data_IF_644481987656
#
_entry.id   IF_644481987656
#
_cell.length_a   1.000
_cell.length_b   1.000
_cell.length_c   1.000
_cell.angle_alpha   90.00
_cell.angle_beta   90.00
_cell.angle_gamma   90.00
#
_symmetry.space_group_name_H-M   'P 1'
#
loop_
_entity.id
_entity.type
_entity.pdbx_description
1 polymer ?
#
# COMPACT_ATOMS: atom_id res chain seq x y z
N UNK A 1 10.12 -3.60 -25.76
CA UNK A 1 10.99 -3.56 -24.69
C UNK A 1 10.04 -4.95 -24.29
N UNK A 2 11.40 -5.49 -23.67
CA UNK A 2 11.63 -6.68 -23.02
C UNK A 2 12.05 -6.96 -21.34
N UNK A 3 11.33 -7.14 -20.75
CA UNK A 3 11.56 -7.20 -19.11
C UNK A 3 12.48 -8.19 -18.87
N UNK A 4 13.88 -8.04 -18.56
CA UNK A 4 14.66 -9.20 -17.53
C UNK A 4 13.85 -10.18 -17.18
N UNK A 5 14.32 -11.20 -17.13
CA UNK A 5 13.91 -12.56 -16.52
C UNK A 5 13.78 -12.29 -15.05
N UNK A 6 12.58 -12.63 -14.89
CA UNK A 6 12.38 -12.26 -13.05
C UNK A 6 13.04 -13.29 -12.48
N UNK A 7 13.84 -14.23 -12.61
CA UNK A 7 14.91 -15.23 -11.68
C UNK A 7 16.10 -14.99 -12.94
N UNK A 8 17.01 -14.07 -13.02
CA UNK A 8 18.17 -14.17 -13.98
C UNK A 8 18.98 -15.55 -13.18
N UNK A 9 19.58 -16.39 -14.22
CA UNK A 9 20.44 -17.07 -13.48
C UNK A 9 22.00 -16.76 -13.97
N UNK A 10 21.89 -16.02 -12.71
CA UNK A 10 23.51 -15.43 -12.91
C UNK A 10 24.84 -16.51 -12.23
N UNK A 11 25.52 -16.54 -12.08
CA UNK A 11 26.78 -16.76 -10.97
C UNK A 11 26.55 -16.86 -9.55
N UNK A 12 26.23 -15.36 -9.23
CA UNK A 12 25.87 -15.53 -7.70
C UNK A 12 24.27 -16.16 -7.74
N UNK A 13 23.12 -15.93 -8.32
CA UNK A 13 22.08 -17.01 -7.83
C UNK A 13 22.78 -18.64 -7.74
N UNK A 14 23.32 -19.15 -8.75
CA UNK A 14 23.74 -20.86 -8.69
C UNK A 14 24.38 -20.85 -7.58
N UNK A 15 25.53 -20.06 -6.91
CA UNK A 15 26.40 -20.20 -5.84
C UNK A 15 25.14 -19.89 -4.28
N UNK A 16 24.30 -18.96 -4.59
CA UNK A 16 23.09 -18.91 -3.19
C UNK A 16 22.61 -20.36 -3.46
N UNK A 17 22.27 -20.92 -4.48
CA UNK A 17 21.43 -21.83 -4.64
C UNK A 17 22.06 -22.64 -3.98
N UNK A 18 23.21 -23.64 -4.43
CA UNK A 18 24.10 -24.20 -3.73
C UNK A 18 24.44 -23.92 -2.56
N UNK A 19 24.63 -23.16 -2.35
CA UNK A 19 24.60 -22.91 -0.46
C UNK A 19 23.44 -23.34 0.20
N UNK A 20 22.33 -22.83 -0.20
CA UNK A 20 21.29 -23.46 0.87
C UNK A 20 20.79 -24.37 0.42
N UNK A 21 21.52 -25.33 -0.55
CA UNK A 21 21.19 -26.85 -0.93
C UNK A 21 21.86 -27.23 0.02
N UNK A 22 23.21 -26.80 0.44
CA UNK A 22 24.54 -27.34 1.58
C UNK A 22 23.73 -27.29 2.81
N UNK A 23 22.77 -26.29 3.01
CA UNK A 23 22.44 -26.21 4.25
C UNK A 23 21.35 -26.91 4.49
N UNK A 24 20.19 -27.48 3.38
CA UNK A 24 19.29 -28.22 3.67
C UNK A 24 19.74 -29.71 4.17
N UNK A 25 20.20 -29.64 5.09
CA UNK A 25 20.07 -31.24 5.92
C UNK A 25 21.47 -31.90 5.31
N UNK A 26 22.58 -31.97 5.79
CA UNK A 26 23.95 -32.77 5.89
C UNK A 26 23.18 -34.27 5.00
N UNK A 27 23.72 -34.27 4.18
CA UNK A 27 23.28 -36.02 3.37
C UNK A 27 25.00 -36.44 4.37
N UNK A 28 24.62 -37.50 4.88
CA UNK A 28 25.97 -38.00 5.71
C UNK A 28 26.16 -39.71 4.31
N UNK A 29 26.96 -39.81 4.13
CA UNK A 29 27.82 -40.57 2.97
C UNK A 29 28.03 -41.57 3.79
N UNK A 30 27.81 -43.13 3.87
CA UNK A 30 28.54 -44.27 3.87
C UNK A 30 29.84 -44.82 3.66
N UNK A 31 30.14 -45.88 4.80
CA UNK A 31 31.63 -45.83 4.19
C UNK A 31 32.05 -46.39 2.90
N UNK A 32 30.84 -46.90 1.73
CA UNK A 32 30.51 -47.33 0.34
C UNK A 32 30.43 -46.36 -0.39
N UNK A 33 30.41 -45.06 0.02
CA UNK A 33 30.11 -44.00 -0.37
C UNK A 33 28.08 -43.53 -0.89
N UNK A 34 27.78 -44.25 -0.12
CA UNK A 34 26.35 -44.46 -0.77
C UNK A 34 25.90 -42.83 0.19
N UNK A 35 24.75 -42.62 -0.53
CA UNK A 35 23.97 -40.93 0.02
C UNK A 35 22.39 -41.72 1.24
N UNK A 36 22.74 -41.60 2.64
CA UNK A 36 21.93 -41.60 3.18
C UNK A 36 20.79 -40.39 3.49
N UNK A 37 19.52 -40.64 3.37
CA UNK A 37 18.19 -40.02 3.14
C UNK A 37 18.55 -39.69 5.00
N UNK A 38 18.51 -38.49 4.96
CA UNK A 38 17.56 -37.91 6.59
C UNK A 38 16.60 -38.47 7.04
N UNK A 39 17.20 -38.77 8.45
CA UNK A 39 15.41 -39.10 9.33
C UNK A 39 14.63 -37.94 9.01
N UNK A 40 13.20 -38.46 9.49
CA UNK A 40 11.96 -37.54 9.61
C UNK A 40 12.07 -36.86 10.67
N UNK A 41 12.68 -37.03 11.84
CA UNK A 41 12.64 -36.43 13.14
C UNK A 41 13.99 -35.03 12.94
N UNK A 42 14.97 -35.74 12.22
CA UNK A 42 16.16 -34.98 11.94
C UNK A 42 15.84 -33.72 11.37
N UNK A 43 14.68 -33.67 9.95
CA UNK A 43 14.13 -32.59 8.87
C UNK A 43 13.52 -31.92 9.65
N UNK A 44 12.72 -32.21 11.14
CA UNK A 44 11.67 -31.89 11.90
C UNK A 44 12.67 -30.57 13.01
N UNK A 45 13.70 -31.17 13.34
CA UNK A 45 14.44 -30.33 14.52
C UNK A 45 14.84 -29.58 13.43
N UNK A 46 15.56 -29.90 12.02
CA UNK A 46 16.42 -29.11 12.11
C UNK A 46 15.62 -27.51 11.16
N UNK A 47 14.23 -28.20 11.07
CA UNK A 47 13.22 -27.01 10.73
C UNK A 47 13.25 -26.25 11.93
N UNK A 48 12.78 -26.38 12.51
CA UNK A 48 12.58 -25.82 13.76
C UNK A 48 14.01 -25.09 14.66
N UNK A 49 15.29 -25.43 14.44
CA UNK A 49 16.26 -24.22 14.67
C UNK A 49 16.83 -23.31 13.87
N UNK A 50 16.17 -23.46 12.32
CA UNK A 50 16.32 -22.59 11.66
C UNK A 50 16.52 -21.29 11.58
N UNK A 51 15.32 -20.85 12.05
CA UNK A 51 14.89 -19.03 12.53
C UNK A 51 16.07 -19.11 13.80
N UNK A 52 16.50 -20.16 14.21
CA UNK A 52 17.66 -19.23 15.31
C UNK A 52 18.76 -19.66 15.17
N UNK A 53 19.27 -19.31 13.83
CA UNK A 53 20.22 -19.21 13.54
C UNK A 53 20.78 -18.09 12.54
N UNK A 54 21.82 -17.82 12.99
CA UNK A 54 22.57 -16.49 12.59
C UNK A 54 22.59 -16.62 10.79
N UNK A 55 22.97 -17.42 10.21
CA UNK A 55 23.01 -17.94 8.94
C UNK A 55 21.35 -17.71 8.59
N UNK A 56 20.92 -18.19 8.76
CA UNK A 56 19.37 -18.19 8.02
C UNK A 56 18.92 -16.53 8.03
N UNK A 57 18.98 -15.75 8.91
CA UNK A 57 19.32 -14.28 9.11
C UNK A 57 19.64 -13.51 7.76
N UNK A 58 21.14 -14.09 8.10
CA UNK A 58 22.04 -13.61 6.45
C UNK A 58 21.20 -13.67 5.74
N UNK A 59 20.49 -15.05 5.66
CA UNK A 59 20.35 -15.59 4.10
C UNK A 59 18.74 -14.80 3.79
N UNK A 60 18.12 -14.61 4.79
CA UNK A 60 17.11 -14.80 4.87
C UNK A 60 16.90 -12.74 4.03
N UNK A 61 17.76 -12.07 4.56
CA UNK A 61 18.44 -10.71 4.00
C UNK A 61 19.38 -10.05 2.93
N UNK A 62 19.88 -11.32 2.67
CA UNK A 62 20.96 -11.21 1.61
C UNK A 62 20.20 -10.91 0.27
N UNK A 63 20.89 -9.73 0.07
CA UNK A 63 20.33 -9.05 -1.61
C UNK A 63 20.14 -9.98 -2.83
N UNK A 64 18.72 -9.93 -3.48
CA UNK A 64 18.66 -11.53 -4.78
C UNK A 64 18.55 -10.67 -5.64
N UNK A 65 19.44 -11.09 -6.57
CA UNK A 65 19.21 -10.58 -7.87
C UNK A 65 17.75 -10.79 -8.70
N UNK A 66 16.88 -11.68 -7.89
CA UNK A 66 15.33 -11.98 -8.18
C UNK A 66 14.80 -11.00 -7.99
N UNK A 67 13.47 -10.50 -9.26
CA UNK A 67 12.14 -9.72 -8.53
C UNK A 67 11.13 -10.26 -7.77
N UNK A 68 11.19 -9.93 -6.73
CA UNK A 68 10.57 -10.27 -5.80
C UNK A 68 8.79 -9.77 -5.95
N UNK A 69 7.97 -10.41 -5.48
CA UNK A 69 6.43 -9.85 -6.19
C UNK A 69 6.35 -8.74 -4.91
N UNK A 70 6.77 -8.66 -3.97
CA UNK A 70 6.70 -7.31 -2.99
C UNK A 70 7.91 -7.27 -2.96
N UNK A 71 8.50 -6.16 -3.43
CA UNK A 71 9.84 -5.66 -3.04
C UNK A 71 9.89 -4.11 -1.67
N UNK A 72 10.95 -4.39 -1.35
CA UNK A 72 10.88 -3.06 -0.69
C UNK A 72 10.30 -1.85 -1.01
N UNK A 73 10.93 -1.29 -2.26
CA UNK A 73 10.73 -0.47 -2.98
C UNK A 73 9.35 -0.44 -3.66
N UNK A 74 8.68 -1.28 -3.13
CA UNK A 74 7.09 -1.25 -3.57
C UNK A 74 6.39 -1.13 -2.24
N UNK A 75 7.05 -1.29 -1.12
CA UNK A 75 6.40 -1.11 0.24
C UNK A 75 6.74 -0.27 0.96
N UNK A 76 7.79 0.84 0.36
CA UNK A 76 8.21 1.91 0.33
C UNK A 76 7.61 2.99 -0.44
N UNK A 77 6.76 2.84 -1.67
CA UNK A 77 5.97 3.57 -2.73
C UNK A 77 4.61 3.49 -2.09
N UNK A 78 4.22 2.38 -1.69
CA UNK A 78 2.95 2.34 -0.98
C UNK A 78 2.26 3.02 0.02
N UNK A 79 3.30 2.29 0.96
CA UNK A 79 3.27 2.91 2.33
C UNK A 79 3.41 4.40 2.95
N UNK A 80 4.60 4.55 2.68
CA UNK A 80 5.24 5.44 2.58
C UNK A 80 5.49 7.07 1.43
N UNK A 81 5.16 6.84 0.50
CA UNK A 81 4.76 7.78 -0.56
C UNK A 81 3.61 7.98 -1.00
N UNK A 82 2.81 7.05 -1.26
CA UNK A 82 1.27 7.01 -1.99
C UNK A 82 0.19 7.32 -0.60
N UNK A 83 0.36 6.14 0.49
CA UNK A 83 -0.33 6.25 1.81
C UNK A 83 0.00 7.30 2.24
N UNK A 84 0.91 8.16 2.60
CA UNK A 84 0.84 9.48 3.60
C UNK A 84 0.61 10.33 3.05
N UNK A 85 0.66 10.19 1.47
CA UNK A 85 -0.61 11.62 0.76
C UNK A 85 -1.89 11.41 0.79
N UNK A 86 -2.60 10.82 0.68
CA UNK A 86 -3.81 9.82 1.50
C UNK A 86 -4.36 10.02 2.25
N UNK A 87 -3.57 9.69 3.57
CA UNK A 87 -3.67 9.92 5.14
C UNK A 87 -3.98 11.86 4.49
N UNK A 88 -3.03 12.44 4.41
CA UNK A 88 -2.86 13.59 4.70
C UNK A 88 -4.11 14.23 3.86
N UNK A 89 -4.13 13.76 2.44
CA UNK A 89 -5.53 14.51 2.39
C UNK A 89 -6.57 14.36 2.82
N UNK A 90 -7.29 13.07 3.62
CA UNK A 90 -8.23 12.80 4.20
C UNK A 90 -8.57 13.47 5.61
N UNK A 91 -7.02 13.59 5.80
CA UNK A 91 -6.78 14.32 7.21
C UNK A 91 -7.02 16.12 7.03
N UNK A 92 -6.43 16.62 6.19
CA UNK A 92 -6.74 17.63 5.67
C UNK A 92 -8.37 18.15 5.46
N UNK A 93 -9.19 17.18 4.56
CA UNK A 93 -10.50 17.22 4.31
C UNK A 93 -11.32 17.30 5.91
N UNK A 94 -10.76 16.37 6.91
CA UNK A 94 -11.81 15.93 7.83
C UNK A 94 -11.40 17.72 8.64
N UNK A 95 -10.68 18.30 8.83
CA UNK A 95 -10.20 19.47 9.84
C UNK A 95 -10.94 20.57 8.73
N UNK A 96 -11.00 20.51 7.49
CA UNK A 96 -11.58 21.42 6.45
C UNK A 96 -13.15 21.92 6.83
N UNK A 97 -14.36 20.20 7.47
CA UNK A 97 -15.35 19.75 7.59
C UNK A 97 -15.67 20.44 8.97
N UNK A 98 -14.48 20.08 9.66
CA UNK A 98 -14.99 20.86 11.01
C UNK A 98 -14.99 22.09 10.98
N UNK A 99 -13.81 22.55 10.47
CA UNK A 99 -13.70 24.24 10.58
C UNK A 99 -15.07 25.08 9.90
N UNK A 100 -15.90 24.18 9.13
CA UNK A 100 -17.26 25.18 8.52
C UNK A 100 -17.69 24.91 9.25
N UNK A 101 -18.11 24.04 10.51
CA UNK A 101 -19.34 23.78 11.96
C UNK A 101 -18.86 24.81 12.94
N UNK A 102 -17.56 26.10 12.21
CA UNK A 102 -16.74 26.56 13.65
C UNK A 102 -16.11 25.68 14.48
N UNK A 103 -15.62 24.40 14.10
CA UNK A 103 -14.30 23.74 15.55
C UNK A 103 -13.17 23.80 14.43
N UNK A 104 -12.58 25.45 14.81
CA UNK A 104 -11.19 25.21 14.24
C UNK A 104 -10.40 24.10 14.94
N UNK A 105 -8.96 23.60 14.10
CA UNK A 105 -8.31 22.23 14.39
C UNK A 105 -7.59 22.33 15.72
N UNK A 106 -7.47 23.83 16.62
CA UNK A 106 -7.03 24.10 17.85
C UNK A 106 -8.08 23.81 18.64
N UNK A 107 -9.31 23.77 18.14
CA UNK A 107 -10.30 23.53 18.87
C UNK A 107 -10.33 21.71 19.51
N UNK A 108 -10.64 21.50 17.89
CA UNK A 108 -10.67 20.18 17.94
C UNK A 108 -9.66 19.39 18.81
N UNK A 109 -8.88 19.84 19.00
CA UNK A 109 -6.86 19.34 20.01
C UNK A 109 -7.52 19.76 21.56
N UNK A 110 -8.32 20.61 21.78
CA UNK A 110 -8.45 21.12 23.31
C UNK A 110 -9.69 19.92 23.25
N UNK A 111 -10.51 20.19 22.84
CA UNK A 111 -11.82 19.38 22.71
C UNK A 111 -11.62 17.44 22.81
N UNK A 112 -10.63 17.12 22.41
CA UNK A 112 -10.00 15.73 21.94
C UNK A 112 -9.33 15.33 23.79
N UNK A 113 -9.19 16.81 24.12
CA UNK A 113 -8.06 16.37 25.64
C UNK A 113 -9.29 16.73 26.61
N UNK A 114 -10.10 17.28 26.40
CA UNK A 114 -11.25 17.30 27.81
C UNK A 114 -12.87 16.18 26.97
N UNK A 115 -12.29 15.12 26.41
CA UNK A 115 -13.18 14.08 25.86
C UNK A 115 -13.76 13.19 27.24
N UNK A 116 -12.73 13.23 28.34
CA UNK A 116 -12.60 12.24 29.80
C UNK A 116 -13.74 12.75 30.98
N UNK A 117 -13.75 14.02 30.66
CA UNK A 117 -14.53 15.16 31.37
C UNK A 117 -15.95 15.38 31.20
N UNK A 118 -15.85 16.06 29.98
CA UNK A 118 -17.31 16.68 28.67
C UNK A 118 -17.25 15.80 27.74
N UNK A 119 -16.70 14.64 27.21
CA UNK A 119 -17.57 13.73 26.77
C UNK A 119 -18.21 14.41 25.16
N UNK A 120 -17.20 15.27 24.63
CA UNK A 120 -17.39 16.27 23.56
C UNK A 120 -17.19 14.52 22.25
N UNK A 121 -18.59 14.95 21.36
CA UNK A 121 -18.50 14.27 20.47
C UNK A 121 -19.43 12.79 20.64
N UNK A 122 -20.22 13.14 21.99
CA UNK A 122 -21.10 12.02 22.03
C UNK A 122 -22.56 12.60 22.64
N UNK A 123 -23.42 11.32 22.71
CA UNK A 123 -24.98 12.08 22.81
C UNK A 123 -24.89 12.73 24.12
N UNK A 124 -23.93 12.71 25.16
CA UNK A 124 -24.07 13.50 26.74
C UNK A 124 -22.91 14.74 27.11
N UNK A 125 -22.75 15.18 25.39
CA UNK A 125 -21.59 16.27 25.10
C UNK A 125 -22.02 17.67 25.98
N UNK A 126 -21.06 17.98 26.65
CA UNK A 126 -21.24 19.74 26.45
C UNK A 126 -21.29 20.39 25.79
N UNK A 127 -21.77 21.67 25.92
CA UNK A 127 -21.78 23.17 25.12
C UNK A 127 -20.60 23.29 25.40
N UNK A 128 -19.97 23.19 23.66
CA UNK A 128 -18.62 24.06 23.55
C UNK A 128 -18.54 25.45 23.24
N UNK A 129 -17.81 26.33 23.64
CA UNK A 129 -18.01 27.85 23.02
C UNK A 129 -16.06 27.72 22.61
N UNK A 130 -16.51 28.10 21.22
CA UNK A 130 -15.31 27.77 20.49
C UNK A 130 -14.36 28.72 20.52
N UNK A 131 -13.72 29.80 19.86
CA UNK A 131 -12.31 30.61 20.10
C UNK A 131 -13.66 32.10 19.41
N UNK A 132 -14.00 31.62 18.60
CA UNK A 132 -15.09 32.47 17.90
C UNK A 132 -16.11 32.74 18.88
N UNK A 133 -16.49 32.65 20.38
CA UNK A 133 -17.75 33.25 21.02
C UNK A 133 -18.54 32.53 20.50
N UNK A 134 -18.65 31.17 19.50
CA UNK A 134 -19.59 30.66 18.80
C UNK A 134 -20.06 29.38 20.04
N UNK A 135 -21.45 29.53 20.04
CA UNK A 135 -21.95 28.20 20.98
C UNK A 135 -22.16 27.15 20.11
N UNK A 136 -21.19 25.90 20.51
CA UNK A 136 -22.06 24.76 19.73
C UNK A 136 -22.50 23.48 20.62
N UNK A 137 -23.36 23.40 19.97
CA UNK A 137 -24.39 22.65 21.06
C UNK A 137 -24.29 21.10 20.70
N UNK A 138 -24.83 20.28 21.21
CA UNK A 138 -24.37 18.40 21.41
C UNK A 138 -24.64 18.18 19.96
N UNK A 139 -25.84 18.54 19.28
CA UNK A 139 -26.22 18.38 18.11
C UNK A 139 -25.49 18.84 16.73
N UNK A 140 -25.18 19.48 17.28
CA UNK A 140 -24.33 20.29 16.18
C UNK A 140 -22.95 19.78 16.77
N UNK A 141 -22.03 19.37 17.27
CA UNK A 141 -21.15 18.50 17.46
C UNK A 141 -21.34 17.00 16.90
N UNK A 142 -21.96 16.13 16.78
CA UNK A 142 -22.30 15.03 16.86
C UNK A 142 -22.84 15.17 14.91
N UNK A 143 -23.23 16.30 14.60
CA UNK A 143 -23.53 16.30 13.07
C UNK A 143 -22.29 16.44 12.39
N UNK A 144 -21.28 17.83 13.22
CA UNK A 144 -19.54 18.01 12.66
C UNK A 144 -18.82 16.50 12.96
N UNK A 145 -19.10 15.77 13.54
CA UNK A 145 -18.49 14.77 13.62
C UNK A 145 -18.33 13.91 12.75
N UNK A 146 -20.16 13.42 12.42
CA UNK A 146 -20.49 12.58 11.32
C UNK A 146 -20.61 12.54 9.97
N UNK A 147 -20.35 14.11 9.40
CA UNK A 147 -19.71 14.60 7.87
C UNK A 147 -18.16 14.40 7.98
N UNK A 148 -17.53 14.72 8.74
CA UNK A 148 -15.97 14.42 9.06
C UNK A 148 -15.71 13.23 8.80
N UNK A 149 -16.36 12.30 9.29
CA UNK A 149 -16.24 10.93 9.25
C UNK A 149 -16.32 10.95 7.68
N UNK A 150 -17.40 11.03 7.33
CA UNK A 150 -17.80 10.94 6.26
C UNK A 150 -17.19 11.15 5.23
N UNK A 151 -16.50 12.35 5.01
CA UNK A 151 -15.64 12.96 4.29
C UNK A 151 -14.07 12.11 4.07
N UNK A 152 -13.62 12.23 5.71
CA UNK A 152 -12.71 11.07 5.44
C UNK A 152 -12.90 9.74 4.64
N UNK A 153 -14.23 9.01 4.42
CA UNK A 153 -13.99 8.10 3.85
C UNK A 153 -14.18 8.20 2.50
N UNK A 154 -14.94 9.34 2.09
CA UNK A 154 -14.76 10.01 0.68
C UNK A 154 -13.73 9.93 0.40
N UNK A 155 -12.61 10.74 0.89
CA UNK A 155 -11.40 10.67 0.49
C UNK A 155 -10.48 9.79 0.34
N UNK A 156 -10.48 9.12 0.84
CA UNK A 156 -9.72 7.64 0.69
C UNK A 156 -10.66 7.12 -0.58
N UNK A 157 -11.72 7.49 -0.48
CA UNK A 157 -12.32 6.38 -1.91
C UNK A 157 -12.13 7.45 -3.17
N UNK A 158 -12.02 8.45 -3.01
CA UNK A 158 -11.59 9.31 -4.18
C UNK A 158 -10.17 9.25 -4.59
N UNK A 159 -9.23 9.24 -3.59
CA UNK A 159 -7.91 9.10 -3.90
C UNK A 159 -7.61 7.95 -4.56
N UNK A 160 -8.03 7.12 -4.38
CA UNK A 160 -7.91 5.40 -4.45
C UNK A 160 -8.28 5.06 -5.66
N UNK A 161 -9.18 6.15 -6.28
CA UNK A 161 -9.95 6.17 -7.72
C UNK A 161 -8.40 6.64 -8.70
N UNK A 162 -7.87 7.79 -8.50
CA UNK A 162 -6.63 8.29 -8.55
C UNK A 162 -5.13 7.04 -8.47
N UNK A 163 -5.35 6.46 -7.26
CA UNK A 163 -4.00 6.02 -6.97
C UNK A 163 -4.22 4.46 -7.80
N UNK A 164 -5.49 4.06 -8.59
CA UNK A 164 -5.58 3.21 -9.25
C UNK A 164 -5.66 3.15 -10.97
N UNK A 165 -5.47 4.67 -11.26
CA UNK A 165 -4.54 4.96 -12.54
C UNK A 165 -2.66 5.01 -12.19
N UNK A 166 -2.43 5.64 -11.57
CA UNK A 166 -1.25 5.46 -10.85
C UNK A 166 -0.44 4.04 -10.96
N UNK A 167 -0.92 3.68 -10.43
CA UNK A 167 -0.53 1.99 -10.54
C UNK A 167 -0.64 1.35 -11.91
N UNK A 168 -1.58 1.70 -12.66
CA UNK A 168 -1.71 1.02 -13.64
C UNK A 168 0.00 1.67 -14.64
N UNK A 169 0.35 3.02 -14.39
CA UNK A 169 1.29 3.49 -14.61
C UNK A 169 3.10 2.96 -14.34
N UNK A 170 3.25 1.77 -14.23
CA UNK A 170 4.68 1.30 -13.29
C UNK A 170 6.00 2.28 -14.15
N UNK A 171 6.00 1.78 -15.70
CA UNK A 171 6.96 2.65 -16.67
C UNK A 171 6.98 3.57 -17.64
N UNK A 172 5.52 3.71 -17.45
CA UNK A 172 5.34 4.85 -18.62
C UNK A 172 4.36 6.20 -17.48
N UNK A 173 4.44 7.11 -17.98
CA UNK A 173 3.25 8.36 -17.23
C UNK A 173 2.03 7.94 -17.60
N UNK A 174 1.31 8.19 -15.99
CA UNK A 174 -0.11 8.22 -16.17
C UNK A 174 -1.44 8.61 -17.16
N UNK A 175 -0.68 8.64 -18.33
CA UNK A 175 -2.15 9.89 -19.81
C UNK A 175 -1.76 9.02 -21.28
N UNK A 176 -2.64 9.00 -21.64
CA UNK A 176 -3.12 8.31 -22.59
C UNK A 176 -3.74 7.11 -22.97
N UNK A 177 -4.37 6.62 -24.25
CA UNK A 177 -5.43 5.76 -24.32
C UNK A 177 -5.00 4.54 -23.51
N UNK A 178 -3.93 4.11 -23.07
CA UNK A 178 -4.01 2.68 -22.74
C UNK A 178 -4.42 2.84 -21.22
N UNK A 179 -4.58 3.76 -20.70
CA UNK A 179 -5.10 4.10 -19.37
C UNK A 179 -6.48 3.65 -19.38
N UNK A 180 -7.45 4.16 -20.51
CA UNK A 180 -8.62 3.48 -20.77
C UNK A 180 -9.13 2.37 -21.32
N UNK A 181 -7.81 1.84 -21.52
CA UNK A 181 -7.82 0.01 -22.47
C UNK A 181 -8.60 -1.01 -21.89
N UNK A 182 -8.84 -0.48 -20.41
CA UNK A 182 -9.50 -1.94 -19.26
C UNK A 182 -11.15 -1.38 -18.85
N UNK A 183 -11.49 -1.67 -19.89
CA UNK A 183 -12.65 -1.66 -19.34
C UNK A 183 -13.62 -2.30 -17.89
N UNK A 184 -12.97 -3.03 -17.35
CA UNK A 184 -13.27 -3.79 -16.07
C UNK A 184 -12.47 -3.13 -15.00
N UNK A 185 -11.44 -1.64 -15.42
CA UNK A 185 -11.28 -1.21 -13.85
C UNK A 185 -12.19 0.21 -14.01
N UNK A 186 -13.13 0.53 -14.94
CA UNK A 186 -14.13 1.71 -15.10
C UNK A 186 -15.42 0.89 -14.51
N UNK A 187 -15.86 -0.54 -14.58
CA UNK A 187 -16.85 -0.99 -14.03
C UNK A 187 -16.58 -1.16 -12.71
N UNK A 188 -15.38 -1.37 -12.07
CA UNK A 188 -15.02 -1.69 -10.52
C UNK A 188 -14.95 -0.11 -9.51
N UNK A 189 -14.90 1.10 -10.74
CA UNK A 189 -14.79 2.61 -10.17
C UNK A 189 -15.91 2.79 -10.17
N UNK A 190 -17.31 2.45 -10.84
CA UNK A 190 -18.10 2.77 -11.11
C UNK A 190 -19.02 2.12 -9.75
N UNK A 191 -19.52 0.42 -9.77
CA UNK A 191 -19.47 0.59 -8.22
C UNK A 191 -18.82 0.47 -7.12
N UNK A 192 -17.42 0.66 -6.91
CA UNK A 192 -16.72 1.32 -5.46
C UNK A 192 -17.30 2.44 -5.14
N UNK A 193 -17.08 3.76 -6.46
CA UNK A 193 -17.81 4.73 -6.31
C UNK A 193 -19.50 4.81 -5.85
N UNK A 194 -20.42 4.76 -6.34
CA UNK A 194 -22.17 4.08 -6.36
C UNK A 194 -21.65 3.44 -5.19
N UNK A 195 -20.92 2.48 -4.09
CA UNK A 195 -21.49 2.12 -3.09
C UNK A 195 -20.76 2.88 -2.25
N UNK A 196 -19.28 3.75 -2.25
CA UNK A 196 -19.15 4.66 -1.28
C UNK A 196 -20.40 5.76 -0.91
N UNK A 197 -21.20 6.40 -2.21
CA UNK A 197 -21.67 7.30 -2.42
C UNK A 197 -23.10 6.86 -1.48
N UNK A 198 -23.81 5.35 -2.18
CA UNK A 198 -24.43 4.47 -0.95
C UNK A 198 -24.33 4.99 0.54
N UNK A 199 -23.29 4.34 0.71
CA UNK A 199 -23.14 4.91 2.62
C UNK A 199 -23.00 6.19 2.81
N UNK A 200 -22.56 7.30 2.15
CA UNK A 200 -22.74 8.44 2.65
C UNK A 200 -24.15 9.12 2.44
N UNK A 201 -24.71 8.65 1.94
CA UNK A 201 -26.09 9.36 1.31
C UNK A 201 -27.21 9.11 1.15
N UNK A 202 -27.26 7.57 1.57
CA UNK A 202 -28.56 6.81 2.12
C UNK A 202 -28.87 6.85 3.66
N UNK A 203 -29.84 7.18 4.22
CA UNK A 203 -30.34 7.37 5.28
C UNK A 203 -29.93 6.13 6.26
N UNK A 204 -30.44 5.01 5.76
CA UNK A 204 -30.27 3.73 6.69
C UNK A 204 -28.70 3.13 6.83
N UNK A 205 -27.76 3.53 5.54
CA UNK A 205 -26.44 2.77 5.69
C UNK A 205 -25.79 3.92 6.79
N UNK A 206 -26.44 5.37 7.27
CA UNK A 206 -25.53 6.45 7.78
C UNK A 206 -25.93 5.78 9.58
N UNK A 207 -26.97 5.73 9.80
CA UNK A 207 -26.78 4.68 11.35
C UNK A 207 -26.02 3.50 11.77
N UNK A 208 -25.61 2.75 10.69
CA UNK A 208 -24.73 1.73 10.63
C UNK A 208 -23.30 2.07 10.78
N UNK A 209 -22.94 3.00 9.59
CA UNK A 209 -21.45 3.66 9.21
C UNK A 209 -21.11 4.60 10.39
N UNK A 210 -22.14 5.42 10.76
CA UNK A 210 -22.04 6.60 11.63
C UNK A 210 -21.60 7.84 10.64
N UNK A 211 -22.06 7.46 9.50
CA UNK A 211 -22.32 8.86 8.71
C UNK A 211 -23.43 9.89 8.24
N UNK A 212 -22.74 11.19 7.82
CA UNK A 212 -24.19 12.38 7.40
C UNK A 212 -24.42 12.56 5.79
N UNK A 213 -25.82 12.16 5.83
CA UNK A 213 -26.13 12.74 4.53
C UNK A 213 -26.42 14.36 3.96
N UNK A 214 -25.85 14.83 5.25
CA UNK A 214 -26.14 16.19 5.24
C UNK A 214 -24.65 16.85 3.86
N UNK A 215 -23.85 15.97 4.12
CA UNK A 215 -22.02 16.46 3.64
C UNK A 215 -22.54 17.20 2.13
N UNK A 216 -21.91 18.52 2.31
CA UNK A 216 -21.66 19.18 0.85
C UNK A 216 -20.57 18.55 0.06
N UNK A 217 -21.17 18.01 -1.20
CA UNK A 217 -20.04 18.08 -2.28
C UNK A 217 -19.23 18.78 -2.73
N UNK A 218 -19.54 19.96 -1.81
CA UNK A 218 -17.94 20.79 -1.86
C UNK A 218 -16.86 20.30 -1.54
N UNK A 219 -17.00 19.87 -0.47
CA UNK A 219 -15.94 19.13 -0.19
C UNK A 219 -15.06 18.24 -0.62
N UNK A 220 -15.37 17.41 -1.38
CA UNK A 220 -15.18 16.20 -2.88
C UNK A 220 -13.56 17.12 -3.34
N UNK A 221 -13.82 18.33 -3.35
CA UNK A 221 -12.71 19.16 -4.28
C UNK A 221 -11.36 18.82 -3.06
N UNK A 222 -11.34 18.74 -1.99
CA UNK A 222 -10.10 18.36 -1.55
C UNK A 222 -9.55 17.20 -1.77
N UNK A 223 -9.91 16.11 -1.65
CA UNK A 223 -9.42 15.16 -1.70
C UNK A 223 -9.59 14.63 -3.67
N UNK A 224 -9.95 15.40 -4.53
CA UNK A 224 -10.08 15.38 -5.77
C UNK A 224 -8.51 16.26 -6.34
N UNK A 225 -8.51 17.26 -5.63
CA UNK A 225 -6.72 18.19 -5.71
C UNK A 225 -5.59 17.05 -5.37
N UNK A 226 -5.50 16.02 -4.39
CA UNK A 226 -4.66 15.52 -3.68
C UNK A 226 -4.68 14.23 -4.41
N UNK A 227 -5.77 13.48 -5.04
CA UNK A 227 -5.93 13.10 -6.08
C UNK A 227 -4.95 13.40 -7.48
N UNK A 228 -5.28 14.05 -7.95
CA UNK A 228 -4.12 15.00 -9.04
C UNK A 228 -3.05 15.03 -8.84
N UNK A 229 -2.88 15.24 -7.27
CA UNK A 229 -1.23 15.28 -6.95
C UNK A 229 -0.74 14.17 -6.87
N UNK A 230 -1.29 12.81 -6.52
CA UNK A 230 -1.22 11.13 -6.72
C UNK A 230 -0.27 11.22 -7.71
N UNK A 231 -1.11 11.32 -8.74
CA UNK A 231 -0.81 11.75 -10.69
C UNK A 231 0.33 12.67 -10.79
N UNK A 232 0.19 13.51 -10.87
CA UNK A 232 1.35 14.30 -10.76
C UNK A 232 2.72 13.60 -9.89
N UNK A 233 2.63 13.71 -8.84
CA UNK A 233 4.03 12.79 -7.90
C UNK A 233 4.29 11.68 -8.72
N UNK A 234 3.60 10.21 -9.34
CA UNK A 234 3.94 9.43 -9.83
C UNK A 234 4.36 9.83 -11.26
N UNK A 235 3.94 11.01 -12.01
CA UNK A 235 4.63 11.21 -13.12
C UNK A 235 5.79 11.64 -12.59
N UNK A 236 6.17 12.25 -11.64
CA UNK A 236 7.37 12.78 -10.92
C UNK A 236 8.36 11.78 -11.25
N UNK A 237 7.90 10.83 -10.36
CA UNK A 237 9.14 9.87 -10.34
C UNK A 237 9.69 8.70 -11.13
N UNK A 238 8.29 8.73 -12.17
CA UNK A 238 8.88 7.82 -13.36
C UNK A 238 9.68 9.11 -14.22
N UNK A 239 9.21 9.80 -14.50
CA UNK A 239 10.58 10.99 -15.16
C UNK A 239 11.89 10.97 -13.97
N UNK A 240 11.89 10.97 -12.78
CA UNK A 240 13.28 10.83 -12.00
C UNK A 240 13.88 9.22 -12.42
N UNK A 241 13.13 8.39 -12.41
CA UNK A 241 14.12 7.18 -12.79
C UNK A 241 14.34 6.55 -14.14
N UNK A 242 13.63 7.02 -14.75
CA UNK A 242 13.75 7.63 -16.09
C UNK A 242 15.18 7.94 -16.73
N UNK A 243 15.76 9.26 -15.82
CA UNK A 243 16.53 9.46 -15.67
C UNK A 243 18.20 9.18 -14.99
N UNK A 244 17.39 8.45 -13.68
CA UNK A 244 18.25 8.20 -12.93
C UNK A 244 18.84 6.48 -13.32
N UNK A 245 18.08 5.75 -14.00
CA UNK A 245 18.24 4.78 -14.07
C UNK A 245 17.68 4.65 -16.12
N UNK A 246 18.42 5.28 -16.69
CA UNK A 246 18.47 4.77 -18.19
C UNK A 246 18.38 3.38 -17.94
N UNK A 247 17.57 2.57 -18.41
CA UNK A 247 17.30 1.14 -18.25
C UNK A 247 18.25 0.98 -19.50
N UNK A 248 19.27 0.91 -19.89
CA UNK A 248 20.12 -0.07 -20.99
C UNK A 248 19.67 -1.22 -21.36
N UNK A 249 18.33 -0.43 -22.35
CA UNK A 249 17.64 -1.50 -23.12
C UNK A 249 18.62 -2.50 -23.99
N UNK A 250 19.02 -3.28 -23.18
CA UNK A 250 20.56 -4.13 -24.11
C UNK A 250 20.20 -4.11 -25.37
N UNK A 251 20.85 -3.94 -26.67
CA UNK A 251 20.22 -4.14 -27.92
C UNK A 251 20.43 -5.58 -27.65
N UNK A 252 19.33 -6.87 -28.67
CA UNK A 252 19.30 -8.04 -28.65
C UNK A 252 20.65 -8.46 -29.01
N UNK A 253 21.06 -9.69 -27.94
CA UNK A 253 21.81 -10.11 -28.30
C UNK A 253 21.70 -11.41 -29.47
N UNK A 254 20.99 -11.36 -30.68
CA UNK A 254 21.03 -12.47 -31.64
C UNK A 254 21.87 -13.74 -31.14
N UNK A 255 21.01 -14.71 -30.48
CA UNK A 255 22.20 -16.03 -30.48
C UNK A 255 21.78 -16.50 -29.13
N UNK A 256 20.61 -17.38 -29.64
CA UNK A 256 20.62 -18.48 -28.31
C UNK A 256 20.24 -18.08 -27.15
N UNK A 257 19.48 -17.55 -26.34
CA UNK A 257 19.79 -17.49 -25.07
C UNK A 257 18.81 -18.74 -24.06
N UNK A 258 19.55 -19.68 -23.83
CA UNK A 258 19.00 -20.30 -22.90
C UNK A 258 19.63 -20.07 -21.96
N UNK A 259 18.69 -19.65 -21.12
CA UNK A 259 18.56 -19.19 -19.39
C UNK A 259 18.68 -20.51 -18.76
N UNK A 260 20.04 -21.21 -18.21
CA UNK A 260 19.60 -22.12 -17.23
C UNK A 260 19.10 -22.51 -16.48
N UNK A 261 18.23 -23.00 -16.40
CA UNK A 261 16.74 -23.03 -15.21
C UNK A 261 17.11 -23.84 -13.93
N UNK A 262 16.54 -23.18 -12.76
CA UNK A 262 16.84 -24.04 -11.54
C UNK A 262 16.87 -25.73 -11.30
N UNK A 263 15.95 -25.99 -12.02
CA UNK A 263 15.97 -27.53 -12.01
C UNK A 263 17.13 -28.08 -12.94
N UNK A 264 17.84 -26.99 -13.88
CA UNK A 264 18.96 -28.29 -14.77
C UNK A 264 20.39 -27.90 -13.57
N UNK A 265 20.30 -27.31 -12.89
CA UNK A 265 21.78 -26.86 -11.69
C UNK A 265 20.91 -28.32 -10.68
N UNK A 266 20.22 -28.20 -10.22
CA UNK A 266 19.72 -29.83 -9.11
C UNK A 266 20.20 -30.63 -9.23
N UNK A 267 20.26 -30.77 -10.53
CA UNK A 267 20.49 -32.05 -10.87
C UNK A 267 21.96 -33.04 -11.39
N UNK A 268 22.51 -31.60 -11.36
CA UNK A 268 24.22 -31.62 -11.00
C UNK A 268 25.05 -32.49 -10.09
N UNK A 269 24.21 -32.49 -8.78
CA UNK A 269 24.78 -32.50 -7.89
C UNK A 269 24.68 -34.35 -7.61
#
# INVERSE_FOLDING_TARGET
MKVPPRKPVTASSIERVRRIALNRTPTVRDSEGRLIPPSKLSIFLHNIKKPFTASFWAELFESTDEELLVDGNLLSWSYLEIGVIEAIGALVAYFVVLNHHGITPYDTRIMQQEVPQKHYFTDNAETYISIHNQEITKDQQLRAYYEAQSIVYLSIMIQQIFNLFACKARHRFPFGKFMFSNPRNFIGIFFGAGLGMCIVYIEPFNVAFNTSYTLSPLFWLIPFAFGVYILIHASIRILIFRRMNPVNLNPEIIGLQMHPTVHSIERKV
#
